data_IF_742772053977
#
_entry.id   IF_742772053977
#
_cell.length_a   1.000
_cell.length_b   1.000
_cell.length_c   1.000
_cell.angle_alpha   90.00
_cell.angle_beta   90.00
_cell.angle_gamma   90.00
#
_symmetry.space_group_name_H-M   'P 1'
#
loop_
_entity.id
_entity.type
_entity.pdbx_description
1 polymer ?
#
# COMPACT_ATOMS: atom_id res chain seq x y z
N UNK A 1 -9.26 8.58 10.80
CA UNK A 1 -7.74 7.91 11.65
C UNK A 1 -7.50 6.14 12.11
N UNK A 2 -8.59 5.89 12.77
CA UNK A 2 -9.16 4.45 12.46
C UNK A 2 -8.49 3.31 11.54
N UNK A 3 -9.33 4.22 10.43
CA UNK A 3 -9.59 3.33 9.25
C UNK A 3 -7.98 3.22 8.83
N UNK A 4 -7.25 3.94 8.93
CA UNK A 4 -5.23 4.17 8.96
C UNK A 4 -5.03 2.89 9.51
N UNK A 5 -5.31 2.85 10.75
CA UNK A 5 -4.56 2.20 12.09
C UNK A 5 -5.30 0.28 10.93
N UNK A 6 -6.63 -0.01 10.95
CA UNK A 6 -6.90 -1.18 10.38
C UNK A 6 -7.10 -1.11 9.28
N UNK A 7 -6.21 -0.38 8.11
CA UNK A 7 -5.77 -0.87 6.96
C UNK A 7 -4.38 -1.42 6.88
N UNK A 8 -3.48 -0.54 8.00
CA UNK A 8 -1.87 -0.81 8.23
C UNK A 8 -2.05 -2.49 8.72
N UNK A 9 -2.80 -2.87 10.22
CA UNK A 9 -2.64 -4.13 10.54
C UNK A 9 -3.25 -4.84 9.72
N UNK A 10 -4.42 -5.04 8.16
CA UNK A 10 -5.07 -5.63 7.70
C UNK A 10 -3.95 -6.17 6.74
N UNK A 11 -3.12 -5.07 6.37
CA UNK A 11 -1.71 -5.21 5.35
C UNK A 11 -0.76 -5.98 6.03
N UNK A 12 -0.52 -5.74 6.92
CA UNK A 12 0.56 -7.08 7.84
C UNK A 12 -0.13 -8.30 8.30
N UNK A 13 -1.89 -8.42 7.97
CA UNK A 13 -1.96 -9.81 8.63
C UNK A 13 -1.54 -10.41 7.48
N UNK A 14 -2.08 -9.70 6.07
CA UNK A 14 -2.51 -10.63 4.72
C UNK A 14 -0.94 -10.89 4.37
N UNK A 15 -0.18 -9.88 4.58
CA UNK A 15 1.26 -10.18 4.46
C UNK A 15 2.01 -11.05 5.24
N UNK A 16 1.75 -11.45 6.35
CA UNK A 16 2.34 -12.53 7.10
C UNK A 16 1.71 -14.09 7.02
N UNK A 17 -0.10 -13.53 6.56
CA UNK A 17 -0.41 -14.95 6.20
C UNK A 17 -0.33 -15.91 5.09
N UNK A 18 0.02 -14.50 3.94
CA UNK A 18 -0.02 -15.16 2.00
C UNK A 18 1.75 -15.59 2.25
N UNK A 19 2.84 -14.97 2.98
CA UNK A 19 3.98 -15.66 2.84
C UNK A 19 4.20 -16.63 3.76
N UNK A 20 3.48 -16.64 4.89
CA UNK A 20 3.95 -17.94 5.70
C UNK A 20 3.17 -19.28 4.87
N UNK A 21 1.95 -18.86 4.13
CA UNK A 21 1.15 -20.08 3.35
C UNK A 21 1.78 -20.14 2.08
N UNK A 22 2.64 -19.74 1.69
CA UNK A 22 3.90 -19.23 0.06
C UNK A 22 2.99 -19.35 -1.03
N UNK A 23 1.86 -18.41 -0.82
CA UNK A 23 0.80 -17.67 -1.99
C UNK A 23 1.42 -16.50 -2.25
N UNK A 24 1.38 -16.16 -3.60
CA UNK A 24 1.99 -14.85 -4.72
C UNK A 24 1.06 -14.02 -3.61
N UNK A 25 2.38 -12.83 -3.31
CA UNK A 25 1.46 -11.90 -2.04
C UNK A 25 0.97 -11.21 -3.36
N UNK A 26 -0.34 -10.06 -2.86
CA UNK A 26 -1.38 -9.21 -3.06
C UNK A 26 -0.96 -7.76 -3.89
N UNK A 27 0.05 -8.11 -2.94
CA UNK A 27 0.39 -6.37 -2.53
C UNK A 27 1.87 -6.27 -3.84
N UNK A 28 2.07 -4.97 -3.94
CA UNK A 28 3.49 -5.28 -4.70
C UNK A 28 4.63 -5.37 -4.19
N UNK A 29 5.53 -6.51 -4.29
CA UNK A 29 6.42 -6.99 -3.85
C UNK A 29 7.97 -5.98 -3.43
N UNK A 30 7.95 -5.12 -4.42
CA UNK A 30 9.15 -4.80 -4.41
C UNK A 30 9.10 -2.95 -3.76
N UNK A 31 10.29 -2.37 -3.08
CA UNK A 31 9.68 -1.30 -2.25
C UNK A 31 9.82 0.23 -3.93
N UNK A 32 10.50 -0.45 -5.02
CA UNK A 32 10.51 0.74 -5.94
C UNK A 32 8.41 1.26 -6.59
N UNK A 33 8.28 -0.27 -6.26
CA UNK A 33 6.52 -0.47 -6.70
C UNK A 33 5.56 0.71 -6.06
N UNK A 34 6.33 0.50 -4.28
CA UNK A 34 6.25 1.12 -3.47
C UNK A 34 5.46 2.82 -3.47
N UNK A 35 6.92 2.72 -3.95
CA UNK A 35 7.49 4.68 -4.28
C UNK A 35 6.75 5.10 -5.39
N UNK A 36 6.76 4.33 -6.24
CA UNK A 36 5.49 4.48 -7.93
C UNK A 36 3.77 4.63 -6.89
N UNK A 37 3.33 3.91 -6.47
CA UNK A 37 1.73 3.97 -5.83
C UNK A 37 2.28 5.71 -5.41
N UNK A 38 2.88 5.52 -4.19
CA UNK A 38 3.16 6.85 -3.53
C UNK A 38 3.37 8.39 -4.26
N UNK A 39 4.05 7.73 -5.60
CA UNK A 39 4.29 9.58 -6.41
C UNK A 39 3.13 9.40 -7.33
N UNK A 40 2.22 8.40 -7.86
CA UNK A 40 1.26 8.51 -8.36
C UNK A 40 -0.24 9.29 -7.12
N UNK A 41 -0.42 9.18 -5.88
CA UNK A 41 -0.85 9.35 -5.55
C UNK A 41 -0.26 11.28 -4.96
N UNK A 42 0.84 11.22 -4.88
CA UNK A 42 1.17 12.86 -4.30
C UNK A 42 1.29 13.29 -5.80
N UNK A 43 1.60 12.76 -6.55
CA UNK A 43 1.20 13.85 -8.14
C UNK A 43 -0.63 13.92 -7.96
N UNK A 44 -1.23 13.24 -8.19
CA UNK A 44 -2.88 13.51 -7.88
C UNK A 44 -3.01 14.39 -6.97
N UNK A 45 -2.42 14.42 -6.02
CA UNK A 45 -2.28 16.04 -4.63
C UNK A 45 -2.51 16.79 -4.89
N UNK A 46 -1.58 16.54 -5.93
CA UNK A 46 0.03 17.90 -5.99
C UNK A 46 -1.12 18.73 -7.09
N UNK A 47 -2.08 17.98 -7.96
CA UNK A 47 -2.80 18.67 -9.53
C UNK A 47 -4.14 19.30 -8.41
N UNK A 48 -4.23 18.63 -7.64
CA UNK A 48 -5.85 18.87 -6.81
C UNK A 48 -5.81 20.30 -5.88
N UNK A 49 -4.18 20.29 -5.48
CA UNK A 49 -3.99 21.39 -4.97
C UNK A 49 -4.43 22.92 -5.97
N UNK A 50 -4.11 23.17 -7.21
CA UNK A 50 -4.15 23.75 -7.89
C UNK A 50 -5.77 23.80 -8.93
N UNK A 51 -6.01 22.70 -8.79
CA UNK A 51 -7.96 22.74 -9.33
C UNK A 51 -8.76 22.65 -8.44
#
# INVERSE_FOLDING_TARGET
MHEIIMSLIAGLIVGVVFTLIKLPIPAPPVFSAICGIIGVWGGMKLVQLFI
#
